data_IF_232395562924
#
_entry.id   IF_232395562924
#
_cell.length_a   1.000
_cell.length_b   1.000
_cell.length_c   1.000
_cell.angle_alpha   90.00
_cell.angle_beta   90.00
_cell.angle_gamma   90.00
#
_symmetry.space_group_name_H-M   'P 1'
#
loop_
_entity.id
_entity.type
_entity.pdbx_description
1 polymer ?
#
# COMPACT_ATOMS: atom_id res chain seq x y z
N UNK A 1 1.60 -31.02 -22.57
CA UNK A 1 2.10 -29.57 -22.39
C UNK A 1 0.57 -29.29 -21.90
N UNK A 2 0.29 -29.34 -20.40
CA UNK A 2 -0.50 -28.82 -19.56
C UNK A 2 -0.06 -26.97 -18.94
N UNK A 3 -0.42 -25.95 -19.84
CA UNK A 3 -0.43 -24.65 -18.93
C UNK A 3 -0.72 -24.78 -17.63
N UNK A 4 0.34 -24.54 -17.03
CA UNK A 4 -0.16 -24.57 -15.33
C UNK A 4 -0.35 -22.88 -15.27
N UNK A 5 -1.97 -22.63 -15.53
CA UNK A 5 -2.35 -21.05 -14.79
C UNK A 5 -1.99 -21.09 -13.52
N UNK A 6 -0.76 -20.51 -13.19
CA UNK A 6 0.08 -20.41 -12.01
C UNK A 6 -0.76 -18.66 -11.76
N UNK A 7 -1.70 -18.68 -11.39
CA UNK A 7 -2.08 -17.57 -11.22
C UNK A 7 -1.17 -17.66 -9.96
N UNK A 8 -0.23 -16.95 -9.96
CA UNK A 8 0.48 -16.00 -8.34
C UNK A 8 -0.04 -15.11 -8.47
N UNK A 9 -0.35 -14.92 -7.20
CA UNK A 9 -0.66 -13.75 -6.38
C UNK A 9 0.40 -12.77 -6.61
N UNK A 10 0.40 -11.99 -7.57
CA UNK A 10 1.52 -11.06 -7.74
C UNK A 10 1.83 -10.19 -6.84
N UNK A 11 2.98 -10.83 -6.02
CA UNK A 11 3.34 -10.01 -4.68
C UNK A 11 3.77 -8.71 -5.42
N UNK A 12 4.46 -8.87 -6.58
CA UNK A 12 4.27 -6.90 -6.81
C UNK A 12 2.84 -6.29 -6.58
N UNK A 13 1.91 -6.86 -7.08
CA UNK A 13 0.76 -6.20 -6.70
C UNK A 13 -0.23 -6.01 -5.04
N UNK A 14 0.44 -6.83 -4.37
CA UNK A 14 -0.12 -6.42 -3.26
C UNK A 14 1.21 -5.72 -2.62
N UNK A 15 2.30 -5.64 -2.95
CA UNK A 15 3.37 -4.60 -2.73
C UNK A 15 2.97 -3.26 -2.98
N UNK A 16 2.29 -3.33 -4.32
CA UNK A 16 1.82 -1.85 -4.60
C UNK A 16 0.33 -1.01 -4.24
N UNK A 17 -0.37 -2.84 -3.47
CA UNK A 17 -1.04 -2.04 -3.05
C UNK A 17 -1.06 -1.48 -1.68
N UNK A 18 0.07 -2.06 -0.56
CA UNK A 18 0.23 -1.53 0.61
C UNK A 18 0.81 -0.36 0.62
N UNK A 19 1.95 -0.41 -0.60
CA UNK A 19 2.33 1.34 -0.95
C UNK A 19 1.28 2.26 -0.96
N UNK A 20 0.04 1.83 -1.89
CA UNK A 20 -0.61 2.43 -2.17
C UNK A 20 -1.22 3.42 -0.48
N UNK A 21 -1.64 2.65 -0.34
CA UNK A 21 -2.72 2.96 1.26
C UNK A 21 -1.55 3.71 1.98
N UNK A 22 0.18 3.10 2.18
CA UNK A 22 0.76 4.37 2.93
C UNK A 22 0.60 5.52 2.90
N UNK A 23 0.75 5.62 1.21
CA UNK A 23 0.96 7.47 0.35
C UNK A 23 -1.14 7.95 0.82
N UNK A 24 -1.71 6.90 0.37
CA UNK A 24 -2.90 7.41 1.02
C UNK A 24 -2.97 8.30 2.25
N UNK A 25 -2.77 6.96 3.86
CA UNK A 25 -2.79 7.79 4.82
C UNK A 25 -2.06 8.65 5.48
N UNK A 26 -0.70 9.12 4.17
CA UNK A 26 0.00 10.17 4.25
C UNK A 26 -1.00 11.64 4.23
N UNK A 27 -2.06 11.87 4.06
CA UNK A 27 -3.15 12.52 4.08
C UNK A 27 -3.88 12.83 5.01
N UNK A 28 -4.24 11.68 5.82
CA UNK A 28 -4.35 11.48 7.09
C UNK A 28 -3.73 12.84 8.56
N UNK A 29 -4.68 12.88 9.47
CA UNK A 29 -3.80 13.76 10.37
C UNK A 29 -2.81 13.32 10.71
N UNK A 30 -1.49 13.81 11.60
CA UNK A 30 -0.74 13.62 11.79
C UNK A 30 -0.49 12.44 13.07
N UNK A 31 -1.70 13.17 13.82
CA UNK A 31 -1.54 12.12 15.44
C UNK A 31 -3.07 11.15 15.28
N UNK A 32 -3.51 10.85 14.39
CA UNK A 32 -4.78 10.23 13.79
C UNK A 32 -4.66 8.37 14.20
N UNK A 33 -4.99 7.76 15.29
CA UNK A 33 -4.59 6.36 16.02
C UNK A 33 -5.33 5.72 14.49
N UNK A 34 -6.18 5.59 13.43
CA UNK A 34 -6.83 5.14 12.50
C UNK A 34 -5.41 5.01 11.18
N UNK A 35 -4.53 6.03 11.56
CA UNK A 35 -3.77 6.04 10.36
C UNK A 35 -2.59 5.04 10.37
N UNK A 36 -2.26 4.62 11.81
CA UNK A 36 -1.29 3.58 11.66
C UNK A 36 -2.15 2.33 11.83
N UNK A 37 -3.41 2.21 12.64
CA UNK A 37 -4.05 0.88 12.27
C UNK A 37 -4.23 0.52 11.28
N UNK A 38 -4.92 1.06 9.66
CA UNK A 38 -4.28 0.66 8.90
C UNK A 38 -3.48 0.37 7.86
N UNK A 39 -2.00 0.62 8.21
CA UNK A 39 -0.82 0.10 7.82
C UNK A 39 -0.38 -0.89 8.70
N UNK A 40 -0.64 -1.28 9.73
CA UNK A 40 -0.30 -2.21 10.82
C UNK A 40 -1.23 -3.58 9.93
N UNK A 41 -2.61 -3.23 10.04
CA UNK A 41 -3.40 -4.42 9.25
C UNK A 41 -3.01 -4.61 7.44
N UNK A 42 -2.38 -3.84 7.27
CA UNK A 42 -1.79 -3.96 5.46
C UNK A 42 -0.69 -4.60 5.48
N UNK A 43 -0.31 -4.58 6.29
CA UNK A 43 1.20 -4.92 6.61
C UNK A 43 0.97 -6.52 6.42
N UNK A 44 0.30 -6.51 7.89
CA UNK A 44 -0.76 -8.25 8.33
C UNK A 44 -1.09 -9.32 7.20
N UNK A 45 -1.60 -8.31 6.35
CA UNK A 45 -2.43 -9.25 5.34
C UNK A 45 -1.13 -9.11 3.99
N UNK A 46 -0.27 -8.20 3.91
CA UNK A 46 0.73 -8.46 3.21
C UNK A 46 1.44 -9.69 3.47
N UNK A 47 2.31 -9.95 4.86
CA UNK A 47 2.76 -11.17 5.41
C UNK A 47 1.77 -12.62 4.82
N UNK A 48 0.31 -12.37 5.28
CA UNK A 48 -0.21 -13.38 5.44
C UNK A 48 -0.09 -13.77 3.83
N UNK A 49 -0.30 -13.10 2.48
CA UNK A 49 -0.13 -13.58 1.41
C UNK A 49 1.35 -13.98 1.26
N UNK A 50 2.23 -13.22 1.33
CA UNK A 50 3.55 -13.60 1.21
C UNK A 50 3.93 -15.69 1.92
N UNK A 51 3.00 -15.71 3.13
CA UNK A 51 3.20 -16.93 3.77
C UNK A 51 2.66 -17.61 2.99
N UNK A 52 1.31 -17.26 2.58
CA UNK A 52 0.58 -18.35 1.87
C UNK A 52 0.93 -18.99 0.48
N UNK A 53 1.80 -17.59 -0.28
CA UNK A 53 2.61 -18.38 -1.41
C UNK A 53 3.62 -18.94 -0.79
N UNK A 54 4.14 -18.87 -0.20
CA UNK A 54 5.69 -19.61 0.36
C UNK A 54 5.13 -21.11 0.59
N UNK A 55 4.11 -21.38 1.32
CA UNK A 55 3.11 -22.78 1.55
C UNK A 55 3.37 -23.63 0.31
N UNK A 56 2.27 -22.85 -0.87
CA UNK A 56 2.39 -23.27 -1.80
C UNK A 56 3.42 -24.01 -3.13
N UNK A 57 4.90 -23.46 -2.79
CA UNK A 57 6.06 -23.62 -3.54
C UNK A 57 6.49 -24.86 -2.70
N UNK A 58 6.23 -24.95 -1.51
CA UNK A 58 6.73 -26.23 -0.56
C UNK A 58 6.32 -27.67 -0.72
N UNK A 59 5.06 -27.65 -1.07
CA UNK A 59 4.31 -28.82 -1.57
C UNK A 59 4.76 -29.58 -2.72
N UNK A 60 5.73 -29.46 -3.60
CA UNK A 60 6.33 -30.00 -4.92
C UNK A 60 7.80 -30.46 -4.97
N UNK A 61 8.47 -30.74 -3.58
CA UNK A 61 9.54 -31.11 -3.52
C UNK A 61 9.56 -32.15 -2.32
N UNK A 62 8.82 -33.37 -2.95
CA UNK A 62 9.41 -34.62 -2.20
C UNK A 62 10.43 -34.58 -1.11
N UNK A 63 10.35 -34.63 0.37
CA UNK A 63 11.21 -34.58 1.08
C UNK A 63 10.42 -35.78 2.04
N UNK A 64 10.85 -37.31 2.18
CA UNK A 64 9.60 -37.84 2.69
C UNK A 64 10.64 -37.78 4.00
N UNK A 65 9.63 -37.30 5.11
CA UNK A 65 9.21 -38.09 6.93
C UNK A 65 8.18 -37.60 7.25
N UNK A 66 7.41 -38.74 7.91
CA UNK A 66 6.49 -38.08 8.79
C UNK A 66 6.08 -36.88 10.41
N UNK A 67 4.52 -36.61 10.07
CA UNK A 67 4.28 -36.53 11.28
C UNK A 67 3.06 -35.81 11.08
N UNK A 68 1.76 -36.14 11.31
CA UNK A 68 0.62 -35.17 10.73
C UNK A 68 0.17 -34.00 11.54
N UNK A 69 0.38 -32.93 10.76
CA UNK A 69 -0.60 -31.34 10.88
C UNK A 69 -0.46 -30.65 9.80
N UNK A 70 -0.66 -31.05 8.76
CA UNK A 70 -0.61 -30.19 7.66
C UNK A 70 -1.92 -28.80 7.21
N UNK A 71 -3.04 -29.97 7.45
CA UNK A 71 -4.54 -28.81 7.01
C UNK A 71 -4.71 -28.24 7.78
N UNK A 72 -4.98 -27.96 9.19
CA UNK A 72 -4.84 -27.12 10.01
C UNK A 72 -4.28 -25.54 10.18
N UNK A 73 -2.80 -25.63 9.71
CA UNK A 73 -2.38 -24.57 9.48
C UNK A 73 -2.30 -23.53 8.13
N UNK A 74 -2.51 -24.09 7.03
CA UNK A 74 -3.47 -23.50 5.98
C UNK A 74 -4.00 -22.56 5.86
N UNK A 75 -5.76 -23.38 6.63
CA UNK A 75 -6.57 -22.59 6.87
C UNK A 75 -7.16 -21.42 7.79
N UNK A 76 -5.76 -21.69 9.68
CA UNK A 76 -6.13 -20.67 10.39
C UNK A 76 -5.04 -19.17 9.40
N UNK A 77 -4.37 -19.28 8.66
CA UNK A 77 -3.32 -18.21 8.00
C UNK A 77 -4.55 -17.44 6.80
N UNK A 78 -5.46 -18.55 6.24
CA UNK A 78 -6.26 -17.46 5.00
C UNK A 78 -7.31 -17.07 5.85
N UNK A 79 -8.09 -17.83 7.32
CA UNK A 79 -8.99 -17.26 8.14
C UNK A 79 -8.79 -15.85 8.98
N UNK A 80 -7.34 -15.46 9.09
CA UNK A 80 -6.85 -14.37 9.48
C UNK A 80 -6.87 -13.13 8.30
N UNK A 81 -6.17 -13.83 6.76
CA UNK A 81 -6.18 -12.79 6.29
C UNK A 81 -7.36 -12.18 5.48
N UNK A 82 -8.47 -13.33 6.04
CA UNK A 82 -10.14 -12.64 5.20
C UNK A 82 -10.55 -11.55 6.80
N UNK A 83 -10.26 -11.86 7.95
CA UNK A 83 -10.95 -10.98 9.23
C UNK A 83 -10.37 -9.96 9.03
N UNK A 84 -8.74 -10.26 8.72
CA UNK A 84 -7.57 -8.38 8.78
C UNK A 84 -8.61 -7.89 7.41
N UNK A 85 -8.58 -8.15 6.60
CA UNK A 85 -9.40 -7.80 4.92
C UNK A 85 -10.46 -6.64 5.78
N UNK A 86 -11.43 -7.42 6.37
CA UNK A 86 -12.73 -7.34 6.71
C UNK A 86 -12.92 -5.99 7.69
N UNK A 87 -11.87 -6.16 8.86
CA UNK A 87 -11.50 -4.65 9.70
C UNK A 87 -10.69 -3.84 8.91
N UNK A 88 -10.25 -3.76 7.66
CA UNK A 88 -9.71 -2.92 7.06
C UNK A 88 -10.72 -2.18 6.30
N UNK A 89 -11.47 -2.99 5.77
CA UNK A 89 -12.82 -2.30 4.81
C UNK A 89 -13.29 -1.84 5.95
N UNK A 90 -13.66 -1.95 7.17
CA UNK A 90 -15.14 -1.52 8.56
C UNK A 90 -14.14 0.21 8.55
N UNK A 91 -12.56 0.03 8.62
CA UNK A 91 -11.49 1.25 8.37
C UNK A 91 -11.74 2.54 7.43
N UNK A 92 -11.88 1.61 6.24
CA UNK A 92 -12.03 2.70 5.26
C UNK A 92 -13.57 3.32 5.29
N UNK A 93 -14.17 2.65 5.56
CA UNK A 93 -15.83 3.16 5.93
C UNK A 93 -15.59 4.47 6.60
N UNK A 94 -14.87 4.26 8.17
CA UNK A 94 -14.83 5.71 9.08
C UNK A 94 -13.75 6.49 8.15
N UNK A 95 -12.73 6.14 7.49
CA UNK A 95 -12.15 7.13 6.71
C UNK A 95 -12.75 7.93 5.63
N UNK A 96 -13.79 7.55 5.14
CA UNK A 96 -14.57 8.00 4.15
C UNK A 96 -15.56 9.20 4.97
N UNK A 97 -16.39 8.72 6.09
CA UNK A 97 -17.15 9.44 7.24
C UNK A 97 -16.13 10.90 7.56
N UNK A 98 -14.63 10.48 7.57
CA UNK A 98 -13.58 11.89 8.05
C UNK A 98 -13.63 12.74 6.69
N UNK A 99 -13.68 12.00 5.71
CA UNK A 99 -13.39 12.74 4.35
C UNK A 99 -11.38 13.52 4.76
N UNK A 100 -11.26 12.90 5.26
CA UNK A 100 -9.31 13.18 5.42
C UNK A 100 -8.98 12.70 3.74
N UNK A 101 -9.44 12.58 2.58
CA UNK A 101 -8.83 11.55 1.38
C UNK A 101 -10.20 12.01 0.75
N UNK A 102 -9.88 12.30 -0.52
CA UNK A 102 -10.60 12.31 -1.94
C UNK A 102 -11.25 10.39 -1.85
N UNK A 103 -13.32 10.40 -1.62
CA UNK A 103 -13.64 9.29 -1.70
C UNK A 103 -13.82 8.81 -2.56
N UNK A 104 -12.74 9.04 -4.19
CA UNK A 104 -12.23 8.05 -4.98
C UNK A 104 -11.17 7.54 -5.38
N UNK A 105 -10.37 8.29 -4.56
CA UNK A 105 -9.13 7.36 -4.08
C UNK A 105 -9.49 6.54 -3.21
N UNK A 106 -10.09 6.68 -1.96
CA UNK A 106 -10.45 5.70 -1.04
C UNK A 106 -11.21 4.27 -1.81
N UNK A 107 -11.77 4.61 -2.68
CA UNK A 107 -12.87 3.64 -3.42
C UNK A 107 -11.99 2.53 -4.29
N UNK A 108 -11.03 3.01 -4.95
CA UNK A 108 -10.11 2.71 -5.36
C UNK A 108 -9.36 1.68 -4.72
N UNK A 109 -8.93 2.36 -3.78
CA UNK A 109 -8.00 1.22 -2.83
C UNK A 109 -8.65 0.19 -2.12
N UNK A 110 -10.27 0.66 -1.53
CA UNK A 110 -11.06 -0.44 -0.96
C UNK A 110 -11.27 -1.59 -1.90
N UNK A 111 -11.83 -1.06 -3.24
CA UNK A 111 -11.99 -2.26 -4.30
C UNK A 111 -11.05 -3.07 -4.62
N UNK A 112 -9.83 -2.47 -4.59
CA UNK A 112 -8.95 -3.10 -4.56
C UNK A 112 -8.13 -4.84 -3.52
N UNK A 113 -8.48 -3.90 -2.49
CA UNK A 113 -8.39 -5.04 -1.42
C UNK A 113 -9.65 -6.27 -1.22
N UNK A 114 -10.90 -5.48 -1.64
CA UNK A 114 -12.00 -6.55 -1.81
C UNK A 114 -11.78 -7.29 -2.82
N UNK A 115 -11.20 -6.99 -4.30
CA UNK A 115 -10.70 -8.11 -5.24
C UNK A 115 -9.71 -8.93 -4.88
N UNK A 116 -8.75 -8.74 -3.57
CA UNK A 116 -7.96 -9.37 -3.08
C UNK A 116 -8.96 -10.28 -2.34
N UNK A 117 -9.50 -9.71 -1.45
CA UNK A 117 -10.31 -10.59 -0.40
C UNK A 117 -10.71 -11.55 -1.41
N UNK A 118 -11.63 -11.66 -2.92
CA UNK A 118 -12.61 -12.42 -3.34
C UNK A 118 -11.48 -13.82 -3.92
N UNK A 119 -10.03 -13.13 -3.82
CA UNK A 119 -9.76 -14.13 -4.66
C UNK A 119 -8.75 -15.33 -3.39
N UNK A 120 -8.74 -14.39 -2.74
CA UNK A 120 -8.08 -15.42 -1.21
C UNK A 120 -9.34 -16.50 -0.98
N UNK A 121 -10.29 -16.20 -1.25
CA UNK A 121 -11.71 -16.92 -0.96
C UNK A 121 -11.71 -17.79 -2.30
N UNK A 122 -11.49 -17.52 -3.22
CA UNK A 122 -11.55 -18.40 -4.44
C UNK A 122 -10.97 -19.37 -4.57
N UNK A 123 -9.56 -19.53 -3.97
CA UNK A 123 -8.48 -20.33 -3.60
C UNK A 123 -9.10 -21.30 -2.56
N UNK A 124 -9.56 -20.82 -1.38
CA UNK A 124 -10.59 -21.52 -0.62
C UNK A 124 -11.49 -22.10 -1.57
N UNK A 125 -12.47 -22.35 -2.50
CA UNK A 125 -13.24 -22.82 -2.64
C UNK A 125 -12.43 -24.14 -4.19
N UNK A 126 -11.38 -23.53 -4.40
CA UNK A 126 -10.57 -24.45 -5.12
C UNK A 126 -9.97 -25.94 -4.70
N UNK A 127 -9.68 -25.43 -3.65
CA UNK A 127 -9.56 -26.76 -2.64
C UNK A 127 -10.24 -27.37 -1.91
N UNK A 128 -11.25 -26.74 -1.55
CA UNK A 128 -12.86 -27.35 -1.33
C UNK A 128 -13.60 -28.25 -2.26
N UNK A 129 -13.62 -28.03 -3.76
CA UNK A 129 -14.41 -28.59 -4.39
C UNK A 129 -13.65 -30.09 -4.95
N UNK A 130 -12.20 -30.66 -4.86
CA UNK A 130 -12.34 -31.91 -4.35
C UNK A 130 -12.45 -32.66 -3.26
N UNK A 131 -13.22 -32.45 -2.62
CA UNK A 131 -14.44 -33.49 -1.56
C UNK A 131 -15.97 -32.28 -1.18
N UNK A 132 -16.85 -32.73 -1.74
CA UNK A 132 -18.66 -32.33 -1.14
C UNK A 132 -18.62 -32.80 0.28
N UNK A 133 -18.93 -32.15 1.28
CA UNK A 133 -19.93 -32.01 1.80
C UNK A 133 -20.11 -31.36 3.29
N UNK A 134 -21.03 -30.19 3.08
CA UNK A 134 -21.84 -30.14 4.95
C UNK A 134 -21.42 -30.49 5.87
N UNK A 135 -21.73 -29.92 7.36
CA UNK A 135 -22.73 -29.62 7.78
C UNK A 135 -22.66 -28.55 9.03
N UNK A 136 -22.82 -27.33 9.57
CA UNK A 136 -22.72 -26.34 10.36
C UNK A 136 -23.09 -26.78 11.30
N UNK A 137 -22.84 -26.49 12.41
CA UNK A 137 -23.34 -26.82 14.04
C UNK A 137 -22.50 -25.61 15.48
N UNK A 138 -23.35 -24.97 15.76
CA UNK A 138 -23.17 -23.70 16.95
C UNK A 138 -23.07 -24.29 18.03
N UNK A 139 -22.30 -22.97 19.13
CA UNK A 139 -22.37 -22.77 20.43
C UNK A 139 -21.13 -22.62 21.35
N UNK A 140 -20.93 -21.39 21.64
CA UNK A 140 -20.68 -20.53 23.33
C UNK A 140 -19.54 -21.37 24.20
N UNK A 141 -18.94 -20.18 24.27
CA UNK A 141 -18.51 -19.51 26.10
C UNK A 141 -18.36 -20.83 26.78
N UNK A 142 -16.96 -20.58 27.54
CA UNK A 142 -17.07 -20.33 29.14
C UNK A 142 -15.16 -20.22 29.50
N UNK A 143 -15.49 -19.12 30.59
CA UNK A 143 -14.55 -18.74 30.91
C UNK A 143 -13.75 -19.83 32.01
N UNK A 144 -12.59 -19.25 32.45
CA UNK A 144 -12.11 -19.00 33.86
C UNK A 144 -10.62 -19.00 34.34
N UNK A 145 -10.28 -18.17 35.15
CA UNK A 145 -9.41 -17.29 35.63
C UNK A 145 -8.51 -18.67 37.13
N UNK A 146 -7.41 -18.33 36.56
CA UNK A 146 -6.49 -17.71 37.72
C UNK A 146 -4.98 -18.49 37.82
N UNK A 147 -4.07 -17.65 37.66
CA UNK A 147 -3.48 -17.25 39.25
C UNK A 147 -1.66 -17.65 38.93
N UNK A 148 -0.67 -17.15 38.98
CA UNK A 148 0.64 -17.92 39.70
C UNK A 148 2.17 -17.26 39.09
N UNK A 149 2.14 -15.90 39.00
CA UNK A 149 4.07 -15.96 38.91
C UNK A 149 4.80 -16.72 40.01
N UNK A 150 6.31 -16.97 39.84
CA UNK A 150 7.04 -16.01 39.00
C UNK A 150 8.33 -16.54 38.35
N UNK A 151 9.38 -15.71 37.79
CA UNK A 151 10.97 -16.32 38.26
C UNK A 151 11.53 -15.36 37.11
N UNK A 152 12.13 -14.03 37.14
CA UNK A 152 13.63 -14.22 37.20
C UNK A 152 14.38 -14.87 36.32
N UNK A 153 15.21 -14.29 35.45
CA UNK A 153 16.21 -13.49 35.58
C UNK A 153 17.07 -13.66 34.32
N UNK A 154 17.68 -12.60 33.66
CA UNK A 154 18.68 -12.27 33.76
C UNK A 154 19.45 -11.09 32.60
N UNK A 155 19.41 -9.60 32.73
CA UNK A 155 20.33 -9.21 32.06
C UNK A 155 21.74 -9.58 32.00
N UNK A 156 22.60 -9.12 31.31
CA UNK A 156 23.61 -8.56 31.29
C UNK A 156 24.11 -7.21 30.14
N UNK A 157 24.31 -6.34 31.08
CA UNK A 157 25.01 -5.04 30.55
C UNK A 157 26.42 -5.32 30.11
N UNK A 158 26.83 -4.77 28.75
CA UNK A 158 28.16 -3.44 28.85
C UNK A 158 28.55 -3.30 27.29
N UNK A 159 28.89 -2.29 27.28
CA UNK A 159 29.70 -1.68 26.01
C UNK A 159 29.00 -0.46 25.36
N UNK A 160 29.91 0.44 25.85
CA UNK A 160 29.52 2.25 25.21
C UNK A 160 30.00 1.94 23.94
N UNK A 161 29.55 3.43 23.39
CA UNK A 161 30.02 4.52 22.27
C UNK A 161 30.39 3.65 20.94
N UNK A 162 29.24 4.43 20.23
CA UNK A 162 29.15 4.06 19.00
C UNK A 162 27.77 5.17 18.01
N UNK A 163 27.22 5.96 18.90
CA UNK A 163 25.85 5.98 18.82
C UNK A 163 25.69 7.40 17.48
N UNK A 164 26.73 8.79 18.17
CA UNK A 164 26.98 9.99 17.72
C UNK A 164 27.39 10.10 16.00
N UNK A 165 28.49 8.92 15.15
CA UNK A 165 28.78 9.17 14.16
C UNK A 165 28.10 8.53 13.22
N UNK A 166 26.57 7.66 13.67
CA UNK A 166 25.66 6.89 12.59
C UNK A 166 24.80 7.97 12.33
N UNK A 167 24.58 9.07 13.16
CA UNK A 167 23.31 9.93 12.67
C UNK A 167 23.71 11.17 12.00
N UNK A 168 25.02 11.36 11.63
CA UNK A 168 25.16 12.53 10.65
C UNK A 168 25.43 11.93 9.54
N UNK A 169 26.07 10.76 9.29
CA UNK A 169 25.84 9.75 7.85
C UNK A 169 24.39 9.82 7.34
N UNK A 170 23.48 9.13 7.79
CA UNK A 170 22.23 9.13 7.55
C UNK A 170 21.59 10.21 7.14
N UNK A 171 21.60 11.46 7.99
CA UNK A 171 20.83 12.85 7.74
C UNK A 171 21.77 13.11 5.70
N UNK A 172 22.71 13.10 5.33
CA UNK A 172 23.45 12.94 4.33
C UNK A 172 23.32 12.20 3.05
N UNK A 173 22.80 10.75 3.32
CA UNK A 173 22.45 10.20 2.30
C UNK A 173 20.91 10.03 2.38
N UNK A 174 20.11 10.22 3.05
CA UNK A 174 18.54 11.27 2.87
C UNK A 174 18.75 12.57 1.91
N UNK A 175 19.36 13.72 1.98
CA UNK A 175 19.59 14.40 1.06
C UNK A 175 20.30 14.16 -0.51
N UNK A 176 20.72 13.18 -0.76
CA UNK A 176 21.53 12.69 -1.74
C UNK A 176 20.30 12.21 -2.78
N UNK A 177 19.34 10.81 -1.50
CA UNK A 177 18.14 10.18 -2.09
C UNK A 177 17.07 11.25 -2.54
N UNK A 178 17.22 12.22 -2.37
CA UNK A 178 16.18 13.09 -2.53
C UNK A 178 16.11 13.78 -3.82
N UNK A 179 17.42 13.97 -3.85
CA UNK A 179 17.91 14.68 -5.24
C UNK A 179 17.78 14.10 -6.47
N UNK A 180 17.53 12.78 -6.08
CA UNK A 180 17.75 11.64 -7.46
C UNK A 180 15.92 10.97 -7.73
N UNK A 181 15.35 11.25 -6.83
CA UNK A 181 13.81 11.18 -7.06
C UNK A 181 13.09 11.96 -7.84
N UNK A 182 13.46 13.18 -7.62
CA UNK A 182 13.29 14.90 -8.88
C UNK A 182 13.83 14.83 -10.32
N UNK A 183 13.85 13.61 -10.98
CA UNK A 183 14.46 13.07 -12.24
C UNK A 183 13.65 12.63 -12.66
N UNK A 184 12.66 11.61 -12.42
CA UNK A 184 11.88 11.04 -12.94
C UNK A 184 10.82 11.91 -13.59
N UNK A 185 10.38 11.82 -14.77
CA UNK A 185 9.45 13.42 -15.16
C UNK A 185 7.84 12.39 -14.72
N UNK A 186 6.78 12.74 -13.68
CA UNK A 186 5.96 11.92 -13.41
C UNK A 186 4.53 11.82 -14.54
N UNK A 187 4.19 11.06 -14.84
CA UNK A 187 3.25 11.23 -16.16
C UNK A 187 2.27 12.17 -15.69
N UNK A 188 1.88 12.78 -15.05
CA UNK A 188 1.14 13.85 -14.36
C UNK A 188 1.77 15.02 -15.29
N UNK A 189 2.69 15.52 -15.30
CA UNK A 189 3.62 16.36 -16.09
C UNK A 189 4.26 16.12 -17.36
N UNK A 190 3.56 14.89 -18.01
CA UNK A 190 3.43 14.74 -19.32
C UNK A 190 2.29 15.06 -20.31
N UNK A 191 1.55 14.44 -19.18
CA UNK A 191 -0.03 15.06 -19.66
C UNK A 191 -0.13 16.45 -19.70
N UNK A 192 0.35 17.31 -18.98
CA UNK A 192 0.46 18.65 -18.21
C UNK A 192 1.41 19.25 -20.35
N UNK A 193 2.34 18.68 -20.69
CA UNK A 193 3.63 18.82 -21.70
C UNK A 193 2.36 18.58 -23.02
N UNK A 194 1.81 17.47 -23.13
CA UNK A 194 0.95 17.16 -24.23
C UNK A 194 -0.02 18.57 -24.75
N UNK A 195 -1.00 18.95 -22.97
CA UNK A 195 -1.41 19.76 -23.22
C UNK A 195 -1.42 21.04 -24.28
N UNK A 196 0.03 21.59 -23.34
CA UNK A 196 0.64 22.50 -23.84
C UNK A 196 1.28 22.72 -25.15
N UNK A 197 1.41 21.67 -26.01
CA UNK A 197 1.51 21.08 -27.41
C UNK A 197 0.75 21.82 -27.96
N UNK A 198 -0.71 21.22 -27.71
CA UNK A 198 -1.73 21.39 -28.64
C UNK A 198 -2.58 22.79 -28.65
N UNK A 199 -2.52 23.08 -27.00
CA UNK A 199 -2.74 24.63 -26.84
C UNK A 199 -1.63 26.06 -26.97
N UNK A 200 -0.40 25.75 -27.39
CA UNK A 200 0.77 26.63 -27.20
C UNK A 200 1.15 27.31 -25.78
N UNK A 201 0.06 27.46 -25.18
CA UNK A 201 -0.15 28.14 -23.68
C UNK A 201 -1.22 27.83 -23.00
N UNK A 202 -1.52 27.79 -21.50
CA UNK A 202 -1.96 27.78 -20.67
C UNK A 202 -1.83 28.04 -19.02
N UNK A 203 -3.04 28.37 -18.80
CA UNK A 203 -3.11 28.44 -16.95
C UNK A 203 -3.53 27.81 -16.89
N UNK A 204 -2.73 27.66 -15.40
CA UNK A 204 -3.14 26.55 -14.40
C UNK A 204 -4.78 26.15 -14.31
N UNK A 205 -5.62 27.15 -14.29
CA UNK A 205 -7.24 26.82 -14.45
C UNK A 205 -7.50 25.82 -15.31
N UNK A 206 -6.78 26.46 -17.07
CA UNK A 206 -7.39 25.80 -18.01
C UNK A 206 -6.77 24.09 -18.03
N UNK A 207 -5.85 23.50 -17.32
CA UNK A 207 -4.86 22.36 -16.81
C UNK A 207 -5.82 21.73 -16.20
N UNK A 208 -6.44 22.45 -14.97
CA UNK A 208 -7.70 21.82 -14.22
C UNK A 208 -8.52 21.51 -14.89
N UNK A 209 -8.76 21.77 -16.33
CA UNK A 209 -10.24 20.71 -16.68
C UNK A 209 -10.24 19.63 -17.19
N UNK A 210 -8.29 19.24 -18.10
CA UNK A 210 -7.93 17.86 -18.30
C UNK A 210 -7.46 16.98 -17.25
N UNK A 211 -7.15 17.92 -16.07
CA UNK A 211 -6.62 17.16 -14.94
C UNK A 211 -8.03 17.35 -13.31
N UNK A 212 -9.00 17.04 -13.29
CA UNK A 212 -9.77 17.23 -12.77
C UNK A 212 -9.23 16.49 -10.82
N UNK A 213 -8.31 15.60 -11.40
CA UNK A 213 -8.28 14.80 -9.70
C UNK A 213 -6.99 15.83 -8.91
N UNK A 214 -6.64 16.90 -9.70
CA UNK A 214 -6.01 17.27 -9.22
C UNK A 214 -6.05 18.63 -8.47
N UNK A 215 -5.72 19.17 -7.65
CA UNK A 215 -5.99 20.20 -6.83
C UNK A 215 -4.86 21.38 -7.45
N UNK A 216 -5.69 22.77 -7.57
CA UNK A 216 -4.69 23.57 -8.25
C UNK A 216 -3.46 24.14 -7.39
N UNK A 217 -3.22 23.58 -6.29
CA UNK A 217 -1.95 23.94 -5.94
C UNK A 217 -0.59 22.69 -5.78
N UNK A 218 -1.71 21.69 -6.36
CA UNK A 218 -0.63 20.69 -6.53
C UNK A 218 0.39 20.91 -8.34
N UNK A 219 -1.12 21.31 -9.50
CA UNK A 219 -0.98 22.07 -10.79
C UNK A 219 0.10 23.02 -10.64
N UNK A 220 -0.07 24.03 -9.43
CA UNK A 220 1.22 25.09 -9.49
C UNK A 220 2.47 24.25 -9.17
N UNK A 221 2.86 23.27 -8.19
CA UNK A 221 3.78 22.79 -8.36
C UNK A 221 4.48 21.86 -9.49
N UNK A 222 4.30 21.24 -10.05
CA UNK A 222 4.16 20.75 -11.39
C UNK A 222 4.84 21.36 -12.39
N UNK A 223 3.69 22.93 -12.49
CA UNK A 223 4.29 23.88 -13.04
C UNK A 223 6.00 24.41 -12.89
N UNK A 224 5.77 24.27 -11.57
CA UNK A 224 7.42 25.17 -10.99
C UNK A 224 8.07 24.05 -11.20
N UNK A 225 8.22 22.77 -11.45
CA UNK A 225 8.94 21.63 -11.15
C UNK A 225 9.37 21.68 -13.01
N UNK A 226 8.05 21.66 -13.89
CA UNK A 226 8.52 22.09 -15.21
C UNK A 226 9.38 23.22 -15.48
N UNK A 227 8.97 24.25 -15.03
CA UNK A 227 9.91 25.81 -15.41
C UNK A 227 11.50 25.64 -14.45
N UNK A 228 11.54 25.04 -13.22
CA UNK A 228 13.07 24.45 -12.72
C UNK A 228 13.45 23.42 -13.80
N UNK A 229 13.49 22.72 -14.42
CA UNK A 229 13.13 21.49 -15.55
C UNK A 229 13.77 22.65 -16.48
N UNK A 230 13.41 24.07 -17.15
CA UNK A 230 13.99 24.82 -18.31
C UNK A 230 12.86 24.53 -19.20
N UNK A 231 11.71 23.47 -19.12
CA UNK A 231 10.62 22.89 -20.54
C UNK A 231 9.97 23.95 -21.20
N UNK A 232 9.47 24.77 -19.79
CA UNK A 232 8.55 25.44 -19.95
C UNK A 232 8.89 26.72 -19.80
N UNK A 233 8.26 27.96 -19.94
CA UNK A 233 8.47 29.14 -19.40
C UNK A 233 7.20 29.80 -18.89
N UNK A 234 7.48 31.20 -18.15
CA UNK A 234 6.06 32.23 -17.57
C UNK A 234 6.18 33.13 -18.62
N UNK A 235 4.96 33.46 -18.98
CA UNK A 235 4.76 34.43 -19.72
C UNK A 235 3.33 35.56 -18.87
N UNK A 236 3.94 36.85 -18.98
CA UNK A 236 2.84 37.67 -18.14
C UNK A 236 2.68 37.92 -16.66
N UNK A 237 1.86 38.74 -16.25
CA UNK A 237 2.11 39.33 -14.60
C UNK A 237 0.59 39.17 -14.24
N UNK A 238 0.70 38.76 -12.69
CA UNK A 238 -0.54 38.88 -11.83
C UNK A 238 -1.71 37.56 -12.42
N UNK A 239 -2.73 37.90 -12.80
CA UNK A 239 -3.97 37.47 -13.31
C UNK A 239 -3.74 36.76 -14.95
N UNK A 240 -3.02 37.70 -15.71
CA UNK A 240 -2.50 37.34 -16.92
C UNK A 240 -1.42 36.42 -16.57
N UNK A 241 -1.20 35.35 -15.98
CA UNK A 241 -0.32 34.82 -16.06
C UNK A 241 0.25 33.19 -17.20
N UNK A 242 0.45 33.02 -17.91
CA UNK A 242 0.46 31.86 -18.52
C UNK A 242 1.75 31.09 -18.68
N UNK A 243 1.92 29.77 -19.23
CA UNK A 243 2.82 28.70 -19.58
C UNK A 243 2.68 28.65 -21.03
N UNK A 244 4.56 29.02 -21.12
CA UNK A 244 4.11 27.53 -22.78
C UNK A 244 5.77 26.98 -22.60
N UNK A 245 5.77 26.37 -23.72
CA UNK A 245 6.63 25.13 -23.81
C UNK A 245 7.74 26.19 -24.56
N UNK A 246 9.06 26.12 -23.49
CA UNK A 246 10.04 26.77 -24.45
C UNK A 246 10.40 26.39 -25.69
N UNK A 247 10.52 27.37 -26.54
CA UNK A 247 11.06 26.79 -28.02
C UNK A 247 12.41 27.27 -27.80
N UNK A 248 13.43 25.45 -28.23
CA UNK A 248 14.66 26.33 -28.12
C UNK A 248 15.36 26.83 -29.43
#
# INVERSE_FOLDING_TARGET
MALALKITMDKEKIIFLTNHLYKLTLLFPKKEPLRYKMRELADEILIGVIKMNSLSVSNSSNSSFSSAAPLKKTEICEEEIIDNLDILDSFFNVAKEQNWVSLSDLEIIQSNYNELKKEVENQRIKKTNSQPSLVLGKIQKENETREGAPVSSAFPEEGGNSLEQSQREEEQRKEREKKKEEAILNERQEKILVFLKEQGRAQVWQVKQILPEVTKRTLRRDFENLLKKGIIERIGEKNNTFYQIKKS
#
